data_IF_965868731802
#
_entry.id   IF_965868731802
#
_cell.length_a   1.000
_cell.length_b   1.000
_cell.length_c   1.000
_cell.angle_alpha   90.00
_cell.angle_beta   90.00
_cell.angle_gamma   90.00
#
_symmetry.space_group_name_H-M   'P 1'
#
loop_
_entity.id
_entity.type
_entity.pdbx_description
1 polymer ?
#
# COMPACT_ATOMS: atom_id res chain seq x y z
N UNK A 1 -12.15 20.71 1.52
CA UNK A 1 -11.06 19.83 2.06
C UNK A 1 -11.10 18.51 1.55
N UNK A 2 -12.33 17.51 0.72
CA UNK A 2 -11.95 16.62 0.41
C UNK A 2 -11.31 16.53 -1.34
N UNK A 3 -11.01 17.80 -1.81
CA UNK A 3 -9.97 17.47 -3.15
C UNK A 3 -8.47 17.67 -2.67
N UNK A 4 -7.91 18.00 -1.49
CA UNK A 4 -6.22 17.95 -1.05
C UNK A 4 -6.23 15.91 -0.91
N UNK A 5 -7.40 15.60 0.09
CA UNK A 5 -7.49 13.87 0.32
C UNK A 5 -7.75 13.00 -0.60
N UNK A 6 -8.68 13.62 -1.94
CA UNK A 6 -8.45 12.91 -3.15
C UNK A 6 -6.92 12.72 -3.64
N UNK A 7 -6.30 13.88 -3.99
CA UNK A 7 -5.25 14.16 -4.40
C UNK A 7 -4.38 13.14 -3.70
N UNK A 8 -4.23 13.06 -2.43
CA UNK A 8 -4.06 11.90 -1.24
C UNK A 8 -3.73 10.59 -1.52
N UNK A 9 -5.26 10.16 -2.23
CA UNK A 9 -5.55 9.01 -2.43
C UNK A 9 -5.30 8.12 -4.05
N UNK A 10 -4.93 9.45 -4.68
CA UNK A 10 -4.66 9.55 -6.02
C UNK A 10 -3.07 9.21 -5.85
N UNK A 11 -2.16 9.71 -5.46
CA UNK A 11 -1.09 9.34 -5.11
C UNK A 11 -0.69 7.95 -4.56
N UNK A 12 -1.67 7.81 -3.47
CA UNK A 12 -0.94 6.44 -2.64
C UNK A 12 -1.70 5.37 -4.10
N UNK A 13 -2.48 5.51 -4.32
CA UNK A 13 -3.10 4.52 -5.74
C UNK A 13 -2.01 4.41 -6.80
N UNK A 14 -1.30 5.23 -7.39
CA UNK A 14 -0.30 5.26 -8.22
C UNK A 14 0.65 4.85 -7.74
N UNK A 15 1.36 5.21 -6.04
CA UNK A 15 2.71 4.92 -5.63
C UNK A 15 2.66 3.35 -5.80
N UNK A 16 1.32 2.51 -5.27
CA UNK A 16 0.79 1.31 -4.86
C UNK A 16 1.27 0.81 -6.27
N UNK A 17 0.65 0.92 -7.96
CA UNK A 17 0.98 0.21 -8.89
C UNK A 17 2.11 0.64 -9.06
N UNK A 18 2.82 1.68 -9.10
CA UNK A 18 4.60 1.89 -8.86
C UNK A 18 5.15 0.73 -8.68
N UNK A 19 4.94 1.04 -7.66
CA UNK A 19 6.06 -0.76 -6.40
C UNK A 19 5.13 -2.14 -6.62
N UNK A 20 4.19 -2.44 -7.11
CA UNK A 20 4.04 -3.38 -7.80
C UNK A 20 4.19 -3.93 -9.22
N UNK A 21 5.13 -2.66 -9.83
CA UNK A 21 5.46 -2.76 -11.36
C UNK A 21 6.85 -2.95 -10.78
N UNK A 22 7.36 -2.57 -9.88
CA UNK A 22 9.21 -2.86 -9.39
C UNK A 22 9.36 -4.08 -9.01
N UNK A 23 8.05 -4.24 -8.07
CA UNK A 23 8.12 -5.60 -7.44
C UNK A 23 8.45 -7.32 -8.64
N UNK A 24 7.33 -6.53 -10.04
CA UNK A 24 7.85 -7.57 -11.14
C UNK A 24 8.91 -7.60 -11.44
N UNK A 25 9.51 -6.28 -11.73
CA UNK A 25 10.92 -6.13 -12.28
C UNK A 25 11.90 -6.92 -11.20
N UNK A 26 11.66 -6.66 -10.09
CA UNK A 26 12.87 -7.78 -9.55
C UNK A 26 13.11 -8.70 -8.82
N UNK A 27 11.21 -9.40 -8.71
CA UNK A 27 10.95 -10.97 -7.93
C UNK A 27 10.32 -11.79 -9.18
N UNK A 28 9.88 -11.30 -10.11
CA UNK A 28 9.30 -11.97 -11.40
C UNK A 28 8.39 -13.03 -10.73
N UNK A 29 8.47 -14.20 -10.81
CA UNK A 29 6.91 -15.54 -10.60
C UNK A 29 6.74 -15.23 -9.14
N UNK A 30 7.68 -14.66 -8.49
CA UNK A 30 7.26 -14.76 -6.89
C UNK A 30 6.86 -13.58 -6.34
N UNK A 31 6.82 -12.25 -7.22
CA UNK A 31 5.89 -11.17 -7.20
C UNK A 31 4.66 -11.11 -7.61
N UNK A 32 3.84 -12.74 -8.25
CA UNK A 32 2.55 -12.45 -8.51
C UNK A 32 1.19 -11.56 -7.16
N UNK A 33 1.78 -12.01 -6.12
CA UNK A 33 0.90 -11.40 -4.96
C UNK A 33 1.08 -10.09 -4.89
N UNK A 34 2.52 -9.55 -4.82
CA UNK A 34 2.93 -8.21 -4.61
C UNK A 34 1.68 -7.32 -5.99
N UNK A 35 1.68 -7.94 -7.05
CA UNK A 35 1.77 -7.39 -8.34
C UNK A 35 -0.02 -7.23 -7.92
N UNK A 36 -0.11 -8.50 -8.04
CA UNK A 36 -1.98 -8.21 -7.29
C UNK A 36 -2.57 -7.04 -6.42
N UNK A 37 -1.54 -7.23 -5.11
CA UNK A 37 -1.94 -6.73 -4.21
C UNK A 37 -2.22 -5.15 -4.66
N UNK A 38 -0.60 -4.67 -5.69
CA UNK A 38 -0.69 -3.52 -5.70
C UNK A 38 -0.99 -2.60 -6.71
N UNK A 39 -1.57 -3.55 -7.78
CA UNK A 39 -2.17 -3.66 -9.56
C UNK A 39 -3.45 -3.24 -8.71
N UNK A 40 -4.76 -4.08 -7.94
CA UNK A 40 -6.07 -3.87 -7.25
C UNK A 40 -5.90 -2.99 -6.31
N UNK A 41 -4.67 -2.61 -5.06
CA UNK A 41 -4.79 -1.87 -4.49
C UNK A 41 -4.60 -0.79 -4.89
N UNK A 42 -3.68 -0.29 -5.66
CA UNK A 42 -3.74 0.94 -7.03
C UNK A 42 -4.86 1.81 -7.23
N UNK A 43 -5.56 0.61 -8.15
CA UNK A 43 -6.88 0.78 -8.69
C UNK A 43 -8.09 1.51 -7.72
N UNK A 44 -8.05 0.32 -6.69
CA UNK A 44 -8.98 0.89 -5.78
C UNK A 44 -9.00 2.21 -4.80
N UNK A 45 -7.35 2.69 -4.96
CA UNK A 45 -6.77 3.95 -4.15
C UNK A 45 -7.71 5.20 -5.00
N UNK A 46 -7.07 4.71 -7.23
CA UNK A 46 -7.38 6.09 -7.84
C UNK A 46 -8.96 6.15 -8.10
N UNK A 47 -9.44 5.20 -7.99
CA UNK A 47 -10.92 5.55 -7.81
C UNK A 47 -11.65 5.72 -6.96
N UNK A 48 -11.27 5.37 -5.26
CA UNK A 48 -11.43 6.20 -4.50
C UNK A 48 -11.02 8.01 -4.35
N UNK A 49 -9.90 8.13 -4.72
CA UNK A 49 -9.67 9.60 -5.28
C UNK A 49 -10.70 9.95 -5.97
N UNK A 50 -10.82 9.33 -7.38
CA UNK A 50 -11.95 10.00 -8.48
C UNK A 50 -13.14 9.94 -7.77
N UNK A 51 -14.05 9.17 -7.22
CA UNK A 51 -15.11 9.33 -6.62
C UNK A 51 -15.14 10.45 -5.67
N UNK A 52 -14.12 10.30 -4.61
CA UNK A 52 -13.96 11.86 -3.76
C UNK A 52 -13.63 13.43 -4.07
N UNK A 53 -13.14 13.03 -5.04
CA UNK A 53 -12.97 14.66 -6.18
C UNK A 53 -14.23 15.05 -6.25
N UNK A 54 -15.25 14.19 -7.15
CA UNK A 54 -17.08 14.34 -7.29
C UNK A 54 -17.43 14.74 -6.13
N UNK A 55 -17.25 14.67 -4.71
CA UNK A 55 -17.58 14.83 -3.64
C UNK A 55 -18.65 13.84 -3.17
N UNK A 56 -18.43 12.71 -3.17
CA UNK A 56 -19.59 11.06 -2.92
C UNK A 56 -18.48 10.67 -1.96
N UNK A 57 -19.46 10.57 -0.73
CA UNK A 57 -18.53 10.48 1.05
C UNK A 57 -18.03 8.64 0.22
N UNK A 58 -18.68 7.85 -0.42
CA UNK A 58 -18.57 6.40 -0.72
C UNK A 58 -16.65 6.44 -1.16
N UNK A 59 -16.36 7.42 -1.54
CA UNK A 59 -14.94 7.16 -2.67
C UNK A 59 -13.94 7.63 -1.11
N UNK A 60 -14.03 8.10 0.40
CA UNK A 60 -13.74 8.40 1.23
C UNK A 60 -14.02 7.03 2.22
N UNK A 61 -14.94 6.42 2.12
CA UNK A 61 -15.22 5.04 2.97
C UNK A 61 -14.07 4.17 2.30
N UNK A 62 -14.34 3.93 1.01
CA UNK A 62 -13.47 3.09 0.17
C UNK A 62 -12.09 2.94 0.22
N UNK A 63 -11.37 4.34 -0.19
CA UNK A 63 -9.92 4.53 0.09
C UNK A 63 -9.14 4.64 1.88
N UNK A 64 -10.30 4.80 2.59
CA UNK A 64 -9.88 4.54 3.99
C UNK A 64 -10.02 2.85 4.49
N UNK A 65 -10.96 2.57 4.19
CA UNK A 65 -11.10 1.05 3.95
C UNK A 65 -10.45 -0.28 3.75
N UNK A 66 -9.68 0.62 2.38
CA UNK A 66 -8.57 0.16 1.52
C UNK A 66 -7.47 0.00 2.37
N UNK A 67 -6.70 1.84 2.50
CA UNK A 67 -5.83 1.82 3.45
C UNK A 67 -5.16 0.91 4.46
N UNK A 68 -6.54 0.75 5.71
CA UNK A 68 -6.50 0.05 6.72
C UNK A 68 -6.60 -1.37 6.22
N UNK A 69 -7.22 -2.13 5.19
CA UNK A 69 -6.48 -3.52 5.02
C UNK A 69 -5.44 -3.62 4.06
N UNK A 70 -5.31 -2.73 3.51
CA UNK A 70 -3.53 -3.00 3.25
C UNK A 70 -2.21 -2.65 3.88
N UNK A 71 -2.75 -1.65 5.26
CA UNK A 71 -2.20 -1.67 6.22
C UNK A 71 -1.99 -2.85 6.73
N UNK A 72 -3.23 -3.59 7.29
CA UNK A 72 -3.22 -4.99 8.06
C UNK A 72 -1.92 -6.26 7.26
N UNK A 73 -3.05 -5.96 6.04
CA UNK A 73 -1.97 -6.78 4.79
C UNK A 73 -0.55 -7.01 5.34
N UNK A 74 -0.10 -5.69 4.57
CA UNK A 74 1.41 -5.46 4.31
C UNK A 74 1.95 -5.53 5.71
N UNK A 75 1.27 -5.26 6.86
CA UNK A 75 2.22 -5.18 8.36
C UNK A 75 2.47 -6.50 8.68
N UNK A 76 1.47 -7.38 8.50
CA UNK A 76 1.68 -9.41 8.36
C UNK A 76 2.87 -9.74 7.66
N UNK A 77 2.47 -8.97 6.04
CA UNK A 77 3.79 -9.78 5.26
C UNK A 77 4.78 -8.90 5.58
N UNK A 78 5.05 -7.79 6.04
CA UNK A 78 6.27 -7.43 6.53
C UNK A 78 7.04 -8.14 7.01
N UNK A 79 6.10 -8.31 8.71
CA UNK A 79 6.63 -9.24 9.48
C UNK A 79 6.92 -10.66 9.32
N UNK A 80 6.29 -11.40 8.08
CA UNK A 80 6.69 -13.00 7.64
C UNK A 80 7.93 -12.52 6.76
N UNK A 81 8.31 -11.36 6.42
CA UNK A 81 9.79 -11.35 5.55
C UNK A 81 10.63 -10.96 6.22
N UNK A 82 10.69 -10.18 7.53
CA UNK A 82 11.99 -9.96 8.58
C UNK A 82 12.04 -11.07 8.79
N UNK A 83 11.23 -12.36 9.61
CA UNK A 83 11.53 -13.61 9.95
C UNK A 83 11.95 -14.34 9.31
N UNK A 84 11.79 -14.33 7.87
CA UNK A 84 12.48 -14.82 6.91
C UNK A 84 13.98 -15.05 6.39
N UNK A 85 14.43 -13.12 6.57
CA UNK A 85 15.62 -13.00 6.40
C UNK A 85 16.07 -12.90 7.35
N UNK A 86 15.84 -12.75 8.92
CA UNK A 86 16.54 -12.84 10.17
C UNK A 86 17.12 -14.05 9.98
N UNK A 87 16.47 -15.37 9.67
CA UNK A 87 16.21 -16.83 9.37
C UNK A 87 17.82 -16.93 8.14
N UNK A 88 17.76 -16.50 7.22
CA UNK A 88 18.67 -16.43 6.01
C UNK A 88 19.94 -15.96 6.50
N UNK A 89 20.30 -14.69 7.75
CA UNK A 89 21.07 -14.42 7.96
C UNK A 89 21.86 -14.95 9.08
N UNK A 90 20.78 -15.85 9.48
CA UNK A 90 21.55 -16.69 11.00
C UNK A 90 22.32 -17.80 10.25
N UNK A 91 21.45 -18.78 9.22
CA UNK A 91 21.80 -20.14 8.27
C UNK A 91 23.23 -19.58 7.38
N UNK A 92 23.68 -18.57 7.12
CA UNK A 92 24.90 -18.13 6.43
C UNK A 92 24.92 -18.53 4.69
N UNK A 93 23.61 -18.41 4.51
CA UNK A 93 23.04 -18.91 3.12
C UNK A 93 23.13 -18.18 2.13
N UNK A 94 23.53 -18.69 0.43
CA UNK A 94 23.94 -17.52 -0.64
C UNK A 94 23.76 -16.24 -0.76
N UNK A 95 24.56 -15.20 -0.80
CA UNK A 95 24.00 -13.92 -1.07
C UNK A 95 22.75 -13.54 -1.63
N UNK A 96 22.74 -13.86 -3.10
CA UNK A 96 21.74 -13.77 -4.21
C UNK A 96 20.42 -14.25 -3.57
N UNK A 97 19.82 -15.20 -2.70
CA UNK A 97 18.75 -15.01 -2.04
C UNK A 97 18.06 -14.07 -0.84
N UNK A 98 19.50 -14.12 -0.18
CA UNK A 98 19.28 -13.02 0.86
C UNK A 98 19.15 -11.24 0.29
N UNK A 99 19.82 -11.01 -1.12
CA UNK A 99 19.28 -9.38 -1.84
C UNK A 99 18.10 -9.69 -2.06
N UNK A 100 17.83 -10.38 -3.23
CA UNK A 100 15.93 -10.84 -3.47
C UNK A 100 14.84 -10.68 -1.86
N UNK A 101 15.06 -11.65 -0.76
CA UNK A 101 14.25 -11.24 0.34
C UNK A 101 14.59 -9.83 0.81
N UNK A 102 15.45 -9.41 0.90
CA UNK A 102 15.78 -8.19 1.22
C UNK A 102 15.02 -6.92 0.21
N UNK A 103 15.12 -6.75 -1.01
CA UNK A 103 14.16 -5.93 -1.63
C UNK A 103 13.06 -6.46 -1.18
N UNK A 104 12.45 -7.57 -1.21
CA UNK A 104 10.59 -7.84 -1.05
C UNK A 104 10.79 -7.29 0.22
N UNK A 105 11.28 -7.44 1.29
CA UNK A 105 10.99 -6.57 2.51
C UNK A 105 11.21 -5.10 2.57
N UNK A 106 12.03 -4.71 1.76
CA UNK A 106 11.91 -3.07 1.93
C UNK A 106 10.98 -2.21 0.85
N UNK A 107 10.61 -3.03 -0.34
CA UNK A 107 8.90 -2.84 -1.18
C UNK A 107 7.90 -3.10 -0.27
N UNK A 108 7.81 -4.27 0.62
CA UNK A 108 6.42 -4.31 1.20
C UNK A 108 6.32 -3.23 2.66
N UNK A 109 7.45 -2.98 3.28
CA UNK A 109 7.41 -1.78 4.45
C UNK A 109 7.50 -0.13 3.74
N UNK A 110 8.11 -0.59 2.30
CA UNK A 110 7.58 1.27 2.00
C UNK A 110 5.89 1.57 1.96
N UNK A 111 5.79 0.64 0.77
CA UNK A 111 4.03 0.11 0.49
C UNK A 111 3.57 0.31 2.06
N UNK A 112 3.59 -0.57 3.50
CA UNK A 112 3.12 0.14 4.56
C UNK A 112 3.22 0.99 4.76
N UNK A 113 4.30 1.99 5.37
CA UNK A 113 4.63 3.26 5.94
C UNK A 113 3.60 4.21 4.76
N UNK A 114 3.29 3.79 3.48
CA UNK A 114 2.15 5.25 3.01
C UNK A 114 1.02 4.28 3.26
N UNK A 115 0.39 3.27 3.22
CA UNK A 115 -0.39 2.85 3.30
C UNK A 115 -0.85 3.47 5.01
N UNK A 116 -0.18 3.29 5.92
CA UNK A 116 0.12 3.69 7.23
C UNK A 116 -0.29 5.15 7.16
N UNK A 117 0.51 5.48 6.63
CA UNK A 117 0.34 7.63 6.18
C UNK A 117 -1.17 8.18 5.77
N UNK A 118 -1.41 7.46 4.61
CA UNK A 118 -2.75 7.32 4.20
C UNK A 118 -3.84 7.17 5.44
N UNK A 119 -4.01 6.46 5.90
CA UNK A 119 -4.96 6.01 7.07
C UNK A 119 -5.13 6.96 7.92
N UNK A 120 -3.45 7.11 8.72
CA UNK A 120 -3.68 7.91 9.39
C UNK A 120 -4.17 9.45 9.04
N UNK A 121 -3.69 10.28 7.87
CA UNK A 121 -4.59 11.01 7.51
C UNK A 121 -5.65 11.05 7.19
N UNK A 122 -6.22 10.22 6.21
CA UNK A 122 -8.01 9.86 6.26
C UNK A 122 -8.50 10.08 8.15
N UNK A 123 -7.69 9.17 8.86
CA UNK A 123 -8.70 9.33 10.25
C UNK A 123 -8.82 10.71 10.80
N UNK A 124 -7.96 11.89 10.40
CA UNK A 124 -7.76 12.85 11.41
C UNK A 124 -8.75 13.74 10.48
N UNK A 125 -8.90 13.46 9.20
CA UNK A 125 -9.57 14.17 8.46
C UNK A 125 -11.10 14.07 8.26
N UNK A 126 -11.30 12.41 8.72
CA UNK A 126 -12.66 11.77 8.22
C UNK A 126 -13.76 12.78 8.77
N UNK A 127 -13.66 12.60 9.63
CA UNK A 127 -14.61 13.56 10.46
C UNK A 127 -15.19 15.15 9.61
N UNK A 128 -14.39 15.42 9.07
CA UNK A 128 -14.53 17.00 8.30
C UNK A 128 -14.88 16.46 7.28
N UNK A 129 -14.66 15.75 6.33
CA UNK A 129 -14.89 14.94 5.08
C UNK A 129 -16.52 14.84 5.03
N UNK A 130 -16.46 13.61 6.09
CA UNK A 130 -17.78 13.26 6.04
C UNK A 130 -18.98 14.35 5.96
N UNK A 131 -18.72 15.33 6.63
CA UNK A 131 -19.38 16.23 7.16
C UNK A 131 -19.57 17.17 5.71
N UNK A 132 -18.56 17.49 4.94
CA UNK A 132 -18.42 18.26 3.61
C UNK A 132 -19.06 17.26 2.34
N UNK A 133 -19.02 15.93 2.40
CA UNK A 133 -19.03 15.19 1.48
C UNK A 133 -20.79 14.96 1.20
N UNK A 134 -21.28 14.73 0.40
CA UNK A 134 -23.02 14.05 0.03
C UNK A 134 -22.83 12.90 0.41
#
# INVERSE_FOLDING_TARGET
MHKNLSYLYAFFGFFLLACGAVAVDLAGEQAKTALITGAAGGLIGLTAGHFLNRGHRWGFILGTAEAGLLTLLLGWRATAYFIKLLGMMQQGQETGNTETAGMAFLLTTAMLVIAFLTLTVSIMFGKQVLRETK
#
